data_IF_157087760655
#
_entry.id   IF_157087760655
#
_cell.length_a   1.000
_cell.length_b   1.000
_cell.length_c   1.000
_cell.angle_alpha   90.00
_cell.angle_beta   90.00
_cell.angle_gamma   90.00
#
_symmetry.space_group_name_H-M   'P 1'
#
loop_
_entity.id
_entity.type
_entity.pdbx_description
1 polymer ?
#
# COMPACT_ATOMS: atom_id res chain seq x y z
N UNK A 1 -16.96 -38.90 30.89
CA UNK A 1 -17.54 -38.02 31.25
C UNK A 1 -16.65 -37.24 32.42
N UNK A 2 -16.46 -35.62 31.96
CA UNK A 2 -17.30 -34.59 32.34
C UNK A 2 -17.49 -34.03 31.06
N UNK A 3 -18.56 -33.22 31.82
CA UNK A 3 -19.50 -32.33 30.93
C UNK A 3 -19.15 -31.13 30.31
N UNK A 4 -19.84 -31.21 29.26
CA UNK A 4 -19.57 -29.29 28.09
C UNK A 4 -20.15 -28.15 29.04
N UNK A 5 -19.75 -26.85 29.35
CA UNK A 5 -19.92 -26.11 29.56
C UNK A 5 -21.23 -25.60 28.93
N UNK A 6 -21.81 -24.46 29.57
CA UNK A 6 -23.25 -24.15 29.61
C UNK A 6 -23.17 -23.02 28.33
N UNK A 7 -24.46 -23.49 27.58
CA UNK A 7 -24.97 -22.69 26.31
C UNK A 7 -25.22 -21.40 27.34
N UNK A 8 -24.34 -20.21 27.38
CA UNK A 8 -24.64 -18.70 27.59
C UNK A 8 -25.87 -17.97 26.53
N UNK A 9 -26.93 -18.38 27.07
CA UNK A 9 -28.09 -17.50 26.66
C UNK A 9 -27.81 -15.74 27.00
N UNK A 10 -26.91 -15.32 25.56
CA UNK A 10 -26.73 -13.83 25.19
C UNK A 10 -27.48 -13.70 24.28
N UNK A 11 -28.63 -13.17 24.34
CA UNK A 11 -29.30 -12.42 24.02
C UNK A 11 -29.24 -11.47 22.99
N UNK A 12 -28.51 -11.47 21.98
CA UNK A 12 -27.84 -10.17 21.31
C UNK A 12 -29.40 -9.46 20.34
N UNK A 13 -29.40 -8.53 21.28
CA UNK A 13 -30.77 -7.62 20.94
C UNK A 13 -30.81 -7.23 19.05
N UNK A 14 -31.95 -7.93 18.33
CA UNK A 14 -32.24 -7.10 17.28
C UNK A 14 -32.93 -5.82 17.49
N UNK A 15 -32.30 -5.00 17.05
CA UNK A 15 -32.42 -3.05 17.07
C UNK A 15 -34.10 -3.22 16.97
N UNK A 16 -34.79 -3.17 17.39
CA UNK A 16 -36.04 -2.71 17.81
C UNK A 16 -36.32 -0.90 17.41
N UNK A 17 -36.50 -0.54 16.30
CA UNK A 17 -37.15 0.97 16.11
C UNK A 17 -38.14 0.44 16.96
N UNK A 18 -39.00 0.84 17.55
CA UNK A 18 -40.37 0.98 17.96
C UNK A 18 -40.45 1.96 17.87
N UNK A 19 -41.68 2.43 16.93
CA UNK A 19 -42.76 3.48 16.89
C UNK A 19 -43.28 4.18 18.41
N UNK A 20 -43.05 4.69 18.79
CA UNK A 20 -43.34 5.60 20.38
C UNK A 20 -44.03 6.70 20.14
N UNK A 21 -44.94 7.32 19.73
CA UNK A 21 -45.90 8.82 19.75
C UNK A 21 -45.32 9.01 21.53
N UNK A 22 -44.16 9.96 21.52
CA UNK A 22 -43.94 10.88 22.35
C UNK A 22 -44.43 12.17 22.00
N UNK A 23 -45.45 12.59 23.02
CA UNK A 23 -45.71 14.10 22.64
C UNK A 23 -44.46 14.92 23.57
N UNK A 24 -44.19 16.02 23.01
CA UNK A 24 -43.68 17.13 23.62
C UNK A 24 -43.30 18.27 22.85
N UNK A 25 -44.04 19.09 22.52
CA UNK A 25 -44.05 20.57 23.71
C UNK A 25 -43.65 21.64 23.16
N UNK A 26 -43.32 21.88 22.15
CA UNK A 26 -42.58 23.19 22.22
C UNK A 26 -43.88 24.08 21.80
N UNK A 27 -43.62 24.72 22.63
CA UNK A 27 -44.75 26.47 22.45
C UNK A 27 -44.56 26.96 21.05
N UNK A 28 -45.58 26.94 20.13
CA UNK A 28 -45.57 28.22 19.22
C UNK A 28 -45.65 29.54 20.03
N UNK A 29 -44.79 30.47 19.33
CA UNK A 29 -44.80 32.51 19.86
C UNK A 29 -46.38 32.25 19.16
N UNK A 30 -47.66 32.76 20.23
CA UNK A 30 -49.04 33.46 19.67
C UNK A 30 -48.68 34.51 19.01
N UNK A 31 -48.54 34.65 17.70
CA UNK A 31 -48.47 36.08 16.79
C UNK A 31 -49.81 36.68 17.07
N UNK A 32 -49.88 37.87 17.70
CA UNK A 32 -51.01 38.49 17.61
C UNK A 32 -51.92 38.70 16.39
N UNK A 33 -53.24 38.53 16.84
CA UNK A 33 -54.22 38.65 15.79
C UNK A 33 -54.72 39.87 15.43
N UNK A 34 -53.79 40.45 13.96
CA UNK A 34 -53.90 41.79 13.65
C UNK A 34 -55.45 41.73 12.77
N UNK A 35 -56.47 41.79 13.06
CA UNK A 35 -58.10 42.18 12.63
C UNK A 35 -57.08 43.80 11.89
N UNK A 36 -56.92 43.39 10.32
CA UNK A 36 -56.63 44.23 9.09
C UNK A 36 -57.40 44.07 8.80
N UNK A 37 -58.05 45.18 7.40
CA UNK A 37 -59.21 44.94 6.40
C UNK A 37 -58.31 44.13 5.70
N UNK A 38 -58.95 42.76 5.37
CA UNK A 38 -57.94 41.90 4.21
C UNK A 38 -58.23 43.01 2.92
N UNK A 39 -57.22 43.75 2.10
CA UNK A 39 -56.65 44.00 1.18
C UNK A 39 -56.93 42.90 -0.28
N UNK A 40 -57.75 43.06 -1.06
CA UNK A 40 -58.15 42.17 -1.93
C UNK A 40 -56.81 42.22 -3.05
N UNK A 41 -56.41 40.39 -2.82
CA UNK A 41 -55.43 40.27 -3.34
C UNK A 41 -55.36 40.64 -4.99
N UNK A 42 -54.29 41.05 -5.64
CA UNK A 42 -54.27 41.26 -6.96
C UNK A 42 -54.58 40.60 -7.80
N UNK A 43 -55.93 40.32 -8.51
CA UNK A 43 -56.42 39.59 -9.33
C UNK A 43 -55.64 38.83 -9.99
N UNK A 44 -55.32 37.81 -10.49
CA UNK A 44 -54.34 36.85 -11.40
C UNK A 44 -54.80 37.19 -12.74
N UNK A 45 -53.76 37.35 -13.50
CA UNK A 45 -54.48 37.46 -15.09
C UNK A 45 -55.22 36.85 -15.78
N UNK A 46 -55.42 35.55 -14.79
CA UNK A 46 -56.53 34.49 -14.97
C UNK A 46 -57.71 35.52 -15.03
N UNK A 47 -58.03 35.18 -13.68
CA UNK A 47 -58.93 36.11 -13.09
C UNK A 47 -59.76 37.44 -13.67
N UNK A 48 -58.85 38.42 -14.67
CA UNK A 48 -59.21 39.67 -14.93
C UNK A 48 -59.54 39.41 -16.52
N UNK A 49 -59.20 37.98 -17.15
CA UNK A 49 -59.39 38.03 -18.42
C UNK A 49 -60.83 36.91 -18.03
N UNK A 50 -60.75 36.58 -17.11
CA UNK A 50 -62.22 35.25 -16.86
C UNK A 50 -63.42 36.47 -16.43
N UNK A 51 -63.14 37.46 -15.38
CA UNK A 51 -64.17 38.85 -15.29
C UNK A 51 -64.23 39.34 -16.51
N UNK A 52 -63.76 40.27 -17.65
CA UNK A 52 -63.77 40.54 -18.73
C UNK A 52 -64.64 39.51 -19.73
N UNK A 53 -64.57 38.34 -19.73
CA UNK A 53 -65.79 37.48 -20.64
C UNK A 53 -66.79 37.41 -19.77
N UNK A 54 -66.80 37.05 -18.46
CA UNK A 54 -68.08 37.15 -17.49
C UNK A 54 -68.97 38.57 -17.78
N UNK A 55 -68.25 39.80 -18.13
CA UNK A 55 -68.96 41.16 -18.79
C UNK A 55 -69.34 41.09 -20.22
N UNK A 56 -68.11 40.72 -20.67
CA UNK A 56 -68.50 40.57 -22.03
C UNK A 56 -70.04 39.92 -22.40
N UNK A 57 -70.20 38.85 -21.77
CA UNK A 57 -71.55 37.86 -21.51
C UNK A 57 -72.71 38.56 -21.16
N UNK A 58 -72.33 39.69 -20.32
CA UNK A 58 -73.59 40.40 -19.58
C UNK A 58 -74.05 41.64 -20.36
N UNK A 59 -73.02 41.70 -21.61
CA UNK A 59 -73.39 43.04 -22.34
C UNK A 59 -74.18 42.63 -23.77
N UNK A 60 -73.94 41.19 -24.07
CA UNK A 60 -74.48 40.51 -25.28
C UNK A 60 -75.85 40.38 -24.88
N UNK A 61 -76.58 41.12 -24.90
CA UNK A 61 -78.30 40.94 -24.67
C UNK A 61 -78.59 40.04 -25.31
N UNK A 62 -80.06 39.29 -24.85
CA UNK A 62 -80.89 38.74 -25.09
C UNK A 62 -81.16 37.18 -25.77
N UNK A 63 -81.36 35.82 -25.32
CA UNK A 63 -81.09 34.56 -25.29
C UNK A 63 -81.87 34.80 -26.86
N UNK A 64 -81.35 35.28 -28.06
CA UNK A 64 -81.90 34.89 -29.12
C UNK A 64 -81.79 35.56 -30.47
N UNK A 65 -80.78 36.49 -29.92
CA UNK A 65 -80.50 37.22 -31.12
C UNK A 65 -78.92 35.82 -32.50
N UNK A 66 -79.13 36.01 -33.31
CA UNK A 66 -78.59 35.15 -34.10
C UNK A 66 -77.21 35.48 -34.20
N UNK A 67 -77.28 36.63 -34.49
CA UNK A 67 -75.62 37.77 -34.34
C UNK A 67 -74.45 37.64 -33.00
N UNK A 68 -75.66 37.49 -31.83
CA UNK A 68 -74.67 37.13 -30.55
C UNK A 68 -74.33 35.54 -30.87
N UNK A 69 -75.33 34.67 -31.07
CA UNK A 69 -74.68 33.65 -31.60
C UNK A 69 -73.90 33.32 -32.16
N UNK A 70 -73.77 34.08 -33.39
CA UNK A 70 -72.60 33.93 -34.35
C UNK A 70 -71.26 34.36 -33.57
N UNK A 71 -71.18 35.25 -32.91
CA UNK A 71 -70.41 36.00 -32.14
C UNK A 71 -69.66 35.14 -30.70
N UNK A 72 -70.75 34.15 -30.25
CA UNK A 72 -70.05 33.23 -29.20
C UNK A 72 -69.62 32.10 -30.06
N UNK A 73 -69.63 31.47 -31.15
CA UNK A 73 -69.68 30.52 -32.01
C UNK A 73 -67.62 30.77 -32.36
N UNK A 74 -67.74 32.14 -32.71
CA UNK A 74 -66.47 32.61 -33.36
C UNK A 74 -65.37 32.01 -31.75
N UNK A 75 -65.81 33.00 -30.68
CA UNK A 75 -64.91 33.02 -29.54
C UNK A 75 -64.72 31.10 -29.14
N UNK A 76 -65.58 30.35 -28.93
CA UNK A 76 -65.74 29.00 -28.84
C UNK A 76 -64.65 28.29 -29.87
N UNK A 77 -64.38 28.81 -31.35
CA UNK A 77 -63.43 28.06 -32.00
C UNK A 77 -62.43 28.48 -31.43
N UNK A 78 -62.05 30.13 -31.36
CA UNK A 78 -60.71 30.67 -30.78
C UNK A 78 -60.46 30.10 -29.81
N UNK A 79 -61.14 30.11 -28.16
CA UNK A 79 -60.80 28.99 -27.60
C UNK A 79 -60.75 27.48 -27.65
N UNK A 80 -61.26 26.91 -28.28
CA UNK A 80 -61.11 25.63 -28.80
C UNK A 80 -59.44 25.57 -29.18
N UNK A 81 -59.47 26.17 -30.65
CA UNK A 81 -58.13 26.32 -30.85
C UNK A 81 -56.69 26.30 -30.12
N UNK A 82 -56.86 27.45 -28.78
CA UNK A 82 -56.12 28.17 -28.13
C UNK A 82 -55.95 26.87 -27.22
N UNK A 83 -56.91 26.41 -26.84
CA UNK A 83 -57.16 24.88 -25.81
C UNK A 83 -56.25 24.08 -26.59
N UNK A 84 -56.20 23.89 -27.57
CA UNK A 84 -55.29 22.70 -28.39
C UNK A 84 -54.04 23.36 -28.17
N UNK A 85 -53.70 24.47 -28.87
CA UNK A 85 -51.83 25.21 -28.96
C UNK A 85 -51.63 24.61 -26.96
N UNK A 86 -51.92 24.71 -26.26
CA UNK A 86 -52.34 24.72 -24.97
C UNK A 86 -51.55 23.28 -24.57
N UNK A 87 -52.75 22.21 -25.21
CA UNK A 87 -52.24 20.82 -25.02
C UNK A 87 -51.16 20.01 -25.97
N UNK A 88 -50.67 20.95 -27.29
CA UNK A 88 -49.25 20.91 -28.18
C UNK A 88 -48.20 21.22 -27.08
N UNK A 89 -48.16 22.27 -26.34
CA UNK A 89 -47.46 23.48 -25.95
C UNK A 89 -46.94 22.15 -24.32
N UNK A 90 -47.57 21.84 -23.57
CA UNK A 90 -47.96 21.26 -22.60
C UNK A 90 -47.59 19.73 -22.89
N UNK A 91 -47.45 18.97 -24.23
CA UNK A 91 -47.02 18.07 -24.62
C UNK A 91 -44.88 18.14 -24.78
N UNK A 92 -45.22 19.21 -26.21
CA UNK A 92 -43.66 19.94 -25.66
C UNK A 92 -42.88 19.93 -24.58
N UNK A 93 -43.67 20.67 -23.75
CA UNK A 93 -42.47 20.88 -22.78
C UNK A 93 -42.46 19.61 -21.93
N UNK A 94 -43.23 18.68 -21.59
CA UNK A 94 -43.05 17.52 -21.16
C UNK A 94 -41.92 16.55 -21.90
N UNK A 95 -41.66 16.54 -23.41
CA UNK A 95 -41.24 15.80 -23.85
C UNK A 95 -39.54 16.62 -23.83
N UNK A 96 -39.67 18.01 -23.62
CA UNK A 96 -38.09 18.85 -23.44
C UNK A 96 -37.71 18.35 -21.77
N UNK A 97 -38.40 18.30 -20.85
CA UNK A 97 -38.48 17.54 -19.46
C UNK A 97 -37.99 16.47 -18.92
N UNK A 98 -38.28 15.60 -20.44
CA UNK A 98 -38.01 13.62 -19.78
C UNK A 98 -36.89 13.51 -20.72
N UNK A 99 -36.64 13.60 -22.11
CA UNK A 99 -35.41 13.42 -23.02
C UNK A 99 -33.97 13.41 -22.42
N UNK A 100 -33.78 14.28 -21.47
CA UNK A 100 -32.38 14.42 -20.89
C UNK A 100 -32.69 13.16 -19.66
N UNK A 101 -33.41 13.28 -18.74
CA UNK A 101 -33.55 11.94 -17.99
C UNK A 101 -33.15 10.70 -18.64
N UNK A 102 -34.19 10.56 -19.96
CA UNK A 102 -34.30 9.12 -20.79
C UNK A 102 -32.62 9.45 -21.07
N UNK A 103 -32.27 10.05 -21.85
CA UNK A 103 -30.55 9.66 -22.07
C UNK A 103 -29.41 9.91 -21.04
N UNK A 104 -29.71 10.29 -19.84
CA UNK A 104 -28.57 10.80 -18.78
C UNK A 104 -28.45 9.10 -18.10
N UNK A 105 -29.55 8.82 -17.14
CA UNK A 105 -29.99 7.28 -16.73
C UNK A 105 -28.94 5.94 -17.04
N UNK A 106 -29.58 5.89 -18.35
CA UNK A 106 -28.94 4.62 -19.11
C UNK A 106 -26.84 5.17 -19.08
N UNK A 107 -26.54 6.04 -19.28
CA UNK A 107 -25.25 6.27 -19.11
C UNK A 107 -24.54 6.21 -18.46
N UNK A 108 -24.95 6.86 -16.67
CA UNK A 108 -24.86 6.92 -15.64
C UNK A 108 -24.33 5.33 -15.04
N UNK A 109 -24.96 4.21 -15.37
CA UNK A 109 -25.15 3.39 -15.45
C UNK A 109 -24.24 1.89 -15.95
N UNK A 110 -24.01 2.12 -17.45
CA UNK A 110 -23.40 2.30 -18.63
C UNK A 110 -21.72 2.61 -17.97
N UNK A 111 -21.44 3.92 -17.55
CA UNK A 111 -20.21 4.45 -17.12
C UNK A 111 -19.89 3.77 -15.61
N UNK A 112 -20.78 3.42 -14.84
CA UNK A 112 -20.33 2.32 -13.53
C UNK A 112 -19.86 1.10 -13.97
N UNK A 113 -21.08 0.32 -14.78
CA UNK A 113 -20.70 -0.77 -14.83
C UNK A 113 -19.01 -0.84 -15.77
N UNK A 114 -18.68 -0.06 -16.72
CA UNK A 114 -17.49 -0.29 -17.01
C UNK A 114 -16.80 -0.01 -15.99
N UNK A 115 -16.44 1.29 -15.21
CA UNK A 115 -15.42 1.04 -14.02
C UNK A 115 -15.21 0.01 -13.27
N UNK A 116 -16.21 -0.48 -13.04
CA UNK A 116 -16.27 -2.06 -12.31
C UNK A 116 -15.58 -2.79 -12.86
N UNK A 117 -15.79 -3.24 -13.99
CA UNK A 117 -15.13 -4.36 -14.90
C UNK A 117 -13.71 -4.19 -14.84
N UNK A 118 -13.20 -2.67 -15.60
CA UNK A 118 -11.62 -2.44 -15.62
C UNK A 118 -10.96 -2.63 -14.09
N UNK A 119 -12.20 -1.98 -12.97
CA UNK A 119 -11.21 -2.53 -11.54
C UNK A 119 -11.17 -4.28 -11.15
N UNK A 120 -11.80 -4.82 -11.83
CA UNK A 120 -11.95 -6.52 -11.76
C UNK A 120 -11.07 -6.66 -11.99
N UNK A 121 -10.55 -6.41 -13.74
CA UNK A 121 -9.66 -7.00 -14.22
C UNK A 121 -8.25 -6.43 -13.55
N UNK A 122 -8.14 -5.18 -13.44
CA UNK A 122 -6.92 -4.33 -12.57
C UNK A 122 -6.69 -5.60 -11.39
N UNK A 123 -7.91 -5.88 -10.50
CA UNK A 123 -7.75 -6.83 -8.78
C UNK A 123 -7.00 -8.50 -9.65
N UNK A 124 -7.66 -8.82 -11.38
CA UNK A 124 -6.71 -10.07 -11.52
C UNK A 124 -5.77 -9.98 -11.75
N UNK A 125 -5.22 -8.78 -12.47
CA UNK A 125 -3.70 -8.38 -12.84
C UNK A 125 -3.21 -8.31 -11.57
N UNK A 126 -3.36 -7.78 -10.03
CA UNK A 126 -3.04 -7.53 -9.21
C UNK A 126 -2.89 -8.97 -8.14
N UNK A 127 -3.37 -9.62 -8.88
CA UNK A 127 -3.45 -10.98 -7.96
C UNK A 127 -2.73 -11.99 -8.31
N UNK A 128 -2.61 -11.71 -9.60
CA UNK A 128 -1.30 -12.55 -10.33
C UNK A 128 -0.19 -11.70 -10.19
N UNK A 129 0.03 -10.84 -10.29
CA UNK A 129 1.41 -10.03 -9.86
C UNK A 129 2.10 -10.32 -8.23
N UNK A 130 0.78 -10.52 -7.47
CA UNK A 130 0.96 -10.98 -5.96
C UNK A 130 1.51 -12.50 -6.00
N UNK A 131 0.89 -13.14 -6.57
CA UNK A 131 1.13 -14.70 -7.13
C UNK A 131 2.93 -14.60 -7.27
N UNK A 132 2.98 -14.23 -8.33
CA UNK A 132 4.18 -14.41 -8.99
C UNK A 132 5.53 -13.75 -7.98
N UNK A 133 5.00 -12.59 -7.28
CA UNK A 133 6.08 -12.17 -5.97
C UNK A 133 6.24 -12.87 -5.09
N UNK A 134 5.32 -13.83 -4.63
CA UNK A 134 5.67 -14.90 -3.59
C UNK A 134 6.14 -15.87 -4.11
N UNK A 135 5.67 -16.31 -5.01
CA UNK A 135 6.45 -17.30 -5.71
C UNK A 135 7.99 -17.18 -5.36
N UNK A 136 8.67 -15.91 -6.23
CA UNK A 136 9.95 -15.70 -6.18
C UNK A 136 10.40 -15.16 -4.95
N UNK A 137 9.86 -14.94 -4.08
CA UNK A 137 10.19 -14.77 -2.62
C UNK A 137 10.52 -15.76 -1.80
N UNK A 138 9.58 -16.96 -2.05
CA UNK A 138 9.55 -18.32 -1.74
C UNK A 138 10.75 -19.11 -2.24
N UNK A 139 11.42 -18.49 -3.62
CA UNK A 139 12.53 -19.10 -4.01
C UNK A 139 13.38 -18.68 -3.60
N UNK A 140 13.68 -17.61 -3.83
CA UNK A 140 15.02 -16.81 -2.86
C UNK A 140 15.01 -16.81 -1.34
N UNK A 141 13.96 -17.48 -0.60
CA UNK A 141 14.03 -17.78 0.73
C UNK A 141 14.93 -19.44 0.79
N UNK A 142 14.69 -20.16 -0.29
CA UNK A 142 15.04 -21.65 -0.42
C UNK A 142 16.39 -21.60 -0.31
N UNK A 143 17.02 -21.16 -1.34
CA UNK A 143 18.07 -20.69 -1.78
C UNK A 143 18.99 -19.95 -1.22
N UNK A 144 18.44 -18.81 0.22
CA UNK A 144 18.81 -18.21 1.34
C UNK A 144 19.39 -19.57 2.36
N UNK A 145 18.47 -20.23 2.16
CA UNK A 145 18.46 -21.37 3.23
C UNK A 145 19.65 -22.94 2.96
N UNK A 146 19.73 -22.46 1.52
CA UNK A 146 20.85 -23.58 1.02
C UNK A 146 22.02 -23.01 1.49
N UNK A 147 21.90 -21.61 1.10
CA UNK A 147 23.38 -21.41 0.84
C UNK A 147 23.80 -20.85 2.65
N UNK A 148 23.26 -20.51 3.30
CA UNK A 148 23.28 -20.91 4.80
C UNK A 148 24.10 -22.50 5.27
N UNK A 149 23.03 -23.36 4.80
CA UNK A 149 23.44 -24.92 5.32
C UNK A 149 24.94 -24.74 4.40
N UNK A 150 25.46 -24.78 3.35
CA UNK A 150 26.45 -24.86 2.47
C UNK A 150 27.44 -24.50 3.82
N UNK A 151 27.38 -22.90 4.00
CA UNK A 151 28.25 -22.26 4.56
C UNK A 151 28.41 -22.83 6.54
N UNK A 152 27.76 -23.26 6.67
CA UNK A 152 27.64 -24.20 8.15
C UNK A 152 28.66 -25.54 7.36
N UNK A 153 28.18 -25.92 6.96
CA UNK A 153 29.04 -27.36 6.09
C UNK A 153 30.20 -26.99 6.21
N UNK A 154 30.34 -25.84 4.96
CA UNK A 154 32.18 -25.34 5.10
C UNK A 154 32.45 -24.65 5.98
N UNK A 155 32.34 -24.36 7.48
CA UNK A 155 32.92 -23.93 8.86
C UNK A 155 32.87 -24.91 9.49
N UNK A 156 32.17 -26.17 9.24
CA UNK A 156 32.34 -27.30 9.97
C UNK A 156 33.77 -28.12 9.01
N UNK A 157 33.89 -28.42 7.78
CA UNK A 157 35.10 -29.22 7.23
C UNK A 157 36.38 -28.03 7.19
N UNK A 158 35.79 -26.86 7.71
CA UNK A 158 37.15 -25.92 7.76
C UNK A 158 37.76 -26.14 9.14
N UNK A 159 37.01 -26.23 10.00
CA UNK A 159 37.51 -26.84 11.42
C UNK A 159 38.02 -27.83 11.71
N UNK A 160 37.25 -29.13 10.91
CA UNK A 160 37.77 -30.14 10.77
C UNK A 160 39.12 -30.39 9.80
N UNK A 161 39.12 -29.66 8.95
CA UNK A 161 40.62 -29.85 8.29
C UNK A 161 41.76 -29.12 9.14
N UNK A 162 41.05 -27.98 10.05
CA UNK A 162 42.14 -27.16 10.55
C UNK A 162 42.43 -28.23 11.59
N UNK A 163 42.05 -28.76 12.34
CA UNK A 163 41.92 -30.14 13.57
C UNK A 163 42.85 -31.01 12.84
N UNK A 164 43.03 -31.43 11.60
CA UNK A 164 43.21 -32.44 11.36
C UNK A 164 44.68 -32.00 10.82
N UNK A 165 45.26 -30.96 10.15
CA UNK A 165 46.59 -30.07 10.20
C UNK A 165 47.13 -29.91 11.34
N UNK A 166 46.30 -29.71 12.56
CA UNK A 166 46.93 -29.18 13.53
C UNK A 166 46.27 -30.38 14.85
N UNK A 167 46.46 -31.08 15.20
CA UNK A 167 45.84 -32.41 15.95
C UNK A 167 45.93 -31.58 17.22
N UNK A 168 44.90 -31.34 17.90
CA UNK A 168 45.03 -30.99 19.35
C UNK A 168 46.27 -31.04 20.22
N UNK A 169 46.61 -30.26 20.51
CA UNK A 169 47.87 -29.59 21.42
C UNK A 169 47.17 -30.83 22.54
N UNK A 170 47.80 -31.99 22.64
CA UNK A 170 47.73 -32.31 24.07
C UNK A 170 48.10 -31.77 25.26
N UNK A 171 47.69 -31.56 26.27
CA UNK A 171 47.85 -30.86 27.50
C UNK A 171 49.10 -31.57 28.00
N UNK A 172 50.28 -31.28 27.40
CA UNK A 172 51.84 -31.48 27.33
C UNK A 172 52.67 -30.34 27.27
N UNK A 173 53.25 -30.49 28.49
CA UNK A 173 54.48 -29.61 28.82
C UNK A 173 55.74 -29.87 27.96
N UNK A 174 55.55 -29.26 26.39
CA UNK A 174 56.54 -29.35 25.99
C UNK A 174 57.57 -27.73 26.47
N UNK A 175 58.45 -27.93 26.32
CA UNK A 175 59.78 -26.74 27.10
C UNK A 175 58.80 -25.62 25.95
N UNK A 176 59.07 -24.74 26.36
CA UNK A 176 58.68 -22.82 25.54
C UNK A 176 59.67 -23.29 24.86
N UNK A 177 59.21 -23.28 23.74
CA UNK A 177 60.28 -22.11 22.54
C UNK A 177 59.84 -21.14 22.79
N UNK A 178 61.18 -20.38 23.49
CA UNK A 178 61.54 -19.14 23.93
C UNK A 178 61.46 -19.03 22.31
N UNK A 179 60.43 -17.83 21.81
CA UNK A 179 60.37 -17.46 20.37
C UNK A 179 61.61 -16.09 20.26
N UNK A 180 62.74 -16.89 19.47
CA UNK A 180 63.91 -15.95 19.77
C UNK A 180 63.31 -14.37 19.86
N UNK A 181 64.38 -13.48 20.95
CA UNK A 181 63.66 -11.95 20.98
C UNK A 181 63.83 -11.41 19.84
N UNK A 182 64.60 -11.61 18.66
CA UNK A 182 63.83 -10.82 17.60
C UNK A 182 63.16 -10.82 16.93
N UNK A 183 62.41 -12.21 16.99
CA UNK A 183 61.23 -12.72 16.48
C UNK A 183 59.70 -11.78 17.49
N UNK A 184 59.69 -10.90 18.37
CA UNK A 184 58.84 -11.08 19.58
C UNK A 184 58.08 -9.87 18.76
N UNK A 185 58.38 -9.00 17.67
CA UNK A 185 57.62 -7.97 17.18
C UNK A 185 56.78 -8.73 16.36
N UNK A 186 57.29 -9.27 15.38
CA UNK A 186 56.48 -10.60 14.34
C UNK A 186 55.38 -11.34 15.43
N UNK A 187 55.81 -11.79 16.44
CA UNK A 187 54.71 -12.37 17.06
C UNK A 187 53.57 -11.88 17.46
N UNK A 188 53.95 -10.97 17.94
CA UNK A 188 53.14 -9.19 18.56
C UNK A 188 52.02 -9.35 17.47
N UNK A 189 52.25 -8.75 16.30
CA UNK A 189 51.66 -8.09 14.88
C UNK A 189 50.52 -9.48 15.10
N UNK A 190 51.12 -10.75 14.88
CA UNK A 190 50.52 -12.21 14.49
C UNK A 190 49.23 -12.63 15.54
N UNK A 191 49.62 -12.04 16.98
CA UNK A 191 48.39 -12.24 17.92
C UNK A 191 47.92 -11.30 18.16
N UNK A 192 48.06 -10.63 17.31
CA UNK A 192 46.27 -9.29 17.16
C UNK A 192 45.27 -10.13 16.18
N UNK A 193 46.16 -10.52 15.56
CA UNK A 193 44.72 -11.22 14.21
C UNK A 193 44.22 -12.35 14.48
N UNK A 194 45.10 -13.41 15.15
CA UNK A 194 44.95 -14.67 15.47
C UNK A 194 43.88 -15.25 16.93
N UNK A 195 43.26 -15.53 17.17
CA UNK A 195 42.55 -16.13 18.29
C UNK A 195 43.31 -16.99 18.78
N UNK A 196 42.67 -17.17 20.29
CA UNK A 196 43.38 -18.39 21.09
C UNK A 196 43.61 -19.97 20.49
N UNK A 197 42.85 -19.49 19.77
CA UNK A 197 42.33 -21.03 19.12
C UNK A 197 43.47 -20.50 17.27
N UNK A 198 44.30 -20.10 17.20
CA UNK A 198 44.78 -19.89 15.89
C UNK A 198 43.53 -19.52 15.04
N UNK A 199 42.69 -18.80 14.99
CA UNK A 199 42.19 -18.44 13.73
C UNK A 199 41.94 -17.54 13.62
N UNK A 200 41.98 -16.53 11.96
CA UNK A 200 42.23 -15.63 12.01
C UNK A 200 40.88 -14.88 12.10
N UNK A 201 41.20 -13.64 12.66
CA UNK A 201 39.59 -12.77 12.97
C UNK A 201 38.83 -11.91 11.89
N UNK A 202 38.60 -12.26 10.81
CA UNK A 202 38.31 -11.28 9.75
C UNK A 202 37.48 -10.05 9.87
N UNK A 203 36.17 -10.56 10.47
CA UNK A 203 35.30 -9.69 11.16
C UNK A 203 36.20 -8.26 11.65
N UNK A 204 36.88 -8.32 12.04
CA UNK A 204 37.24 -7.02 12.88
C UNK A 204 38.68 -6.14 12.05
N UNK A 205 38.97 -6.18 10.82
CA UNK A 205 40.41 -5.74 10.06
C UNK A 205 39.93 -6.28 9.03
N UNK A 206 40.40 -5.59 7.11
CA UNK A 206 40.68 -5.83 6.24
C UNK A 206 41.86 -6.52 5.94
N UNK A 207 41.72 -7.69 5.07
CA UNK A 207 43.05 -8.52 5.08
C UNK A 207 44.26 -7.48 4.51
N UNK A 208 44.04 -6.47 3.94
CA UNK A 208 44.97 -5.66 3.34
C UNK A 208 45.85 -5.07 4.99
N UNK A 209 44.83 -4.94 5.44
CA UNK A 209 45.66 -4.14 7.24
C UNK A 209 46.29 -4.88 7.47
N UNK A 210 46.24 -6.67 7.88
CA UNK A 210 47.03 -7.43 8.17
C UNK A 210 47.75 -7.52 7.32
N UNK A 211 48.23 -7.87 6.27
CA UNK A 211 49.50 -7.63 5.26
C UNK A 211 50.37 -6.74 5.53
N UNK A 212 49.50 -5.20 5.50
CA UNK A 212 50.08 -4.06 5.86
C UNK A 212 51.35 -4.46 7.64
N UNK A 213 50.39 -4.78 8.50
CA UNK A 213 51.28 -5.11 9.81
C UNK A 213 52.20 -6.41 10.09
N UNK A 214 51.76 -6.95 9.19
CA UNK A 214 53.12 -8.00 9.08
C UNK A 214 54.04 -7.44 7.98
N UNK A 215 53.92 -6.83 7.17
CA UNK A 215 55.11 -6.26 6.44
C UNK A 215 56.03 -5.42 7.05
N UNK A 216 55.20 -4.63 8.00
CA UNK A 216 56.24 -3.59 8.94
C UNK A 216 57.12 -4.91 9.89
N UNK A 217 56.19 -5.69 10.51
CA UNK A 217 56.91 -6.29 11.27
C UNK A 217 58.20 -7.07 10.83
N UNK A 218 57.90 -7.55 9.88
CA UNK A 218 59.03 -7.96 8.98
C UNK A 218 60.06 -7.58 8.04
N UNK A 219 59.83 -5.90 8.24
CA UNK A 219 60.99 -5.34 7.76
C UNK A 219 61.68 -4.87 9.17
N UNK A 220 60.53 -4.94 9.80
CA UNK A 220 61.72 -4.69 11.33
C UNK A 220 62.51 -5.39 11.72
N UNK A 221 62.29 -6.77 11.28
CA UNK A 221 63.08 -7.88 11.79
C UNK A 221 64.14 -7.92 10.81
N UNK A 222 63.78 -7.82 9.51
CA UNK A 222 65.20 -8.15 8.94
C UNK A 222 65.91 -6.76 8.61
N UNK A 223 65.68 -5.61 9.31
CA UNK A 223 66.91 -4.80 9.94
C UNK A 223 67.50 -5.27 10.98
N UNK A 224 66.74 -5.82 11.82
CA UNK A 224 67.26 -6.18 13.17
C UNK A 224 68.51 -7.18 12.56
N UNK A 225 68.01 -8.15 11.96
CA UNK A 225 69.33 -9.41 11.28
C UNK A 225 69.78 -9.18 10.41
N UNK A 226 69.97 -7.33 9.95
CA UNK A 226 70.87 -7.27 9.02
C UNK A 226 71.11 -7.58 7.50
N UNK A 227 69.96 -7.89 7.28
CA UNK A 227 69.49 -8.42 6.21
C UNK A 227 69.07 -7.59 5.20
N UNK A 228 70.16 -6.74 4.07
CA UNK A 228 69.57 -5.96 3.32
C UNK A 228 68.53 -6.69 2.51
N UNK A 229 67.81 -5.59 1.63
CA UNK A 229 67.00 -6.02 0.40
C UNK A 229 67.49 -7.13 -0.45
N UNK A 230 69.02 -6.56 -0.75
CA UNK A 230 69.46 -7.72 -1.75
C UNK A 230 70.28 -9.02 -0.78
N UNK A 231 70.03 -9.15 0.06
CA UNK A 231 70.20 -10.52 0.64
C UNK A 231 69.02 -11.50 0.42
N UNK A 232 67.90 -11.05 0.47
CA UNK A 232 66.75 -11.87 0.06
C UNK A 232 66.34 -12.72 -1.13
N UNK A 233 67.37 -12.37 -1.71
CA UNK A 233 67.68 -13.31 -2.94
C UNK A 233 68.76 -14.20 -2.86
N UNK A 234 69.14 -14.25 -1.95
CA UNK A 234 70.19 -15.56 -1.20
C UNK A 234 69.75 -15.92 0.08
N UNK A 235 68.13 -15.94 0.49
CA UNK A 235 67.14 -16.71 1.53
C UNK A 235 67.18 -18.18 0.74
N UNK A 236 67.17 -18.60 -0.80
CA UNK A 236 67.06 -19.18 -1.49
C UNK A 236 67.85 -20.11 -1.56
N UNK A 237 68.94 -19.61 -1.54
CA UNK A 237 70.41 -20.37 -1.64
C UNK A 237 70.53 -21.01 0.06
N UNK A 238 70.36 -19.87 0.87
CA UNK A 238 70.48 -20.67 2.42
C UNK A 238 69.57 -21.83 2.67
N UNK A 239 68.35 -21.63 2.08
CA UNK A 239 67.25 -22.75 2.68
C UNK A 239 67.62 -24.27 1.70
N UNK A 240 68.51 -23.90 0.75
CA UNK A 240 68.56 -24.90 -0.29
C UNK A 240 69.93 -25.79 0.46
N UNK A 241 71.23 -25.22 1.13
CA UNK A 241 72.36 -25.39 1.59
C UNK A 241 71.89 -25.65 3.02
N UNK A 242 70.44 -25.51 3.59
CA UNK A 242 69.94 -26.13 4.89
C UNK A 242 69.35 -27.68 4.25
N UNK A 243 69.05 -27.53 3.46
CA UNK A 243 68.48 -29.06 3.05
C UNK A 243 69.26 -30.19 2.51
N UNK A 244 70.08 -29.32 2.01
CA UNK A 244 71.51 -30.28 1.62
C UNK A 244 72.26 -30.69 2.51
N UNK A 245 72.30 -29.98 3.81
CA UNK A 245 73.22 -30.36 5.12
C UNK A 245 72.44 -31.05 5.39
N UNK A 246 70.82 -31.21 5.50
CA UNK A 246 70.24 -32.44 6.19
C UNK A 246 70.88 -34.20 5.73
N UNK A 247 71.62 -35.18 6.63
CA UNK A 247 72.08 -36.31 6.29
C UNK A 247 70.75 -37.45 6.56
N UNK A 248 69.61 -37.44 5.24
CA UNK A 248 68.78 -38.19 4.82
C UNK A 248 69.50 -38.96 3.86
N UNK A 249 70.56 -39.98 3.94
CA UNK A 249 70.57 -41.10 3.72
C UNK A 249 69.67 -41.57 3.14
N UNK A 250 70.02 -42.39 1.41
CA UNK A 250 69.76 -43.22 0.96
C UNK A 250 68.66 -44.91 1.51
#
# INVERSE_FOLDING_TARGET
MPHPPPLGDSAGQPGRSNRVLGRRGCHLPILPQQDGPAAPLPASPGDAKLQRAKEALRLAGHPGDPQSLEAVGLMLDKLAKENQDIRLMQAELRVILILPFLSLAPQAQKEELETLLRKSEENARLTEALQRETASLQAAQTELRLLREKLQGLGEAGLQRHRRVCPAGGAGTGPQGQVPAHYEGLAAALSTFFGSNGTFAHDRLSFVDFLDEVEDALEELAELLGVSKEDVDNFEEMALTQLEAAPWGR
#
